data_IF_167273700606
#
_entry.id   IF_167273700606
#
_cell.length_a   1.000
_cell.length_b   1.000
_cell.length_c   1.000
_cell.angle_alpha   90.00
_cell.angle_beta   90.00
_cell.angle_gamma   90.00
#
_symmetry.space_group_name_H-M   'P 1'
#
loop_
_entity.id
_entity.type
_entity.pdbx_description
1 polymer ?
#
# COMPACT_ATOMS: atom_id res chain seq x y z
N UNK A 1 37.75 -41.27 22.03
CA UNK A 1 37.10 -41.37 21.20
C UNK A 1 35.86 -40.38 20.73
N UNK A 2 35.72 -40.09 19.08
CA UNK A 2 36.27 -38.25 19.04
C UNK A 2 34.21 -37.83 19.25
N UNK A 3 33.94 -36.51 19.65
CA UNK A 3 32.83 -35.61 19.80
C UNK A 3 32.40 -35.32 18.14
N UNK A 4 31.69 -35.50 17.65
CA UNK A 4 31.05 -35.06 16.31
C UNK A 4 30.53 -34.05 16.68
N UNK A 5 31.03 -32.78 15.70
CA UNK A 5 30.48 -31.21 16.07
C UNK A 5 30.23 -31.30 14.66
N UNK A 6 28.44 -31.04 14.60
CA UNK A 6 27.87 -31.03 13.65
C UNK A 6 28.00 -29.70 12.99
N UNK A 7 28.28 -29.44 11.65
CA UNK A 7 28.96 -27.60 11.49
C UNK A 7 27.36 -27.31 10.68
N UNK A 8 26.93 -26.51 11.71
CA UNK A 8 25.72 -25.73 11.19
C UNK A 8 25.95 -25.04 9.74
N UNK A 9 25.46 -25.21 8.68
CA UNK A 9 25.53 -24.82 7.33
C UNK A 9 24.88 -23.45 7.77
N UNK A 10 25.33 -21.83 7.65
CA UNK A 10 25.14 -20.46 7.45
C UNK A 10 24.34 -20.59 6.16
N UNK A 11 22.78 -20.28 6.06
CA UNK A 11 22.33 -20.61 5.06
C UNK A 11 22.70 -19.16 4.00
N UNK A 12 22.73 -18.91 2.91
CA UNK A 12 23.28 -17.87 1.77
C UNK A 12 22.39 -16.99 2.24
N UNK A 13 22.33 -15.79 2.43
CA UNK A 13 21.23 -14.58 2.71
C UNK A 13 21.46 -14.05 1.10
N UNK A 14 20.40 -14.44 1.08
CA UNK A 14 19.97 -14.35 -0.49
C UNK A 14 19.39 -12.91 -0.47
N UNK A 15 20.08 -11.71 -0.88
CA UNK A 15 19.41 -10.29 -0.65
C UNK A 15 18.15 -9.94 -1.71
N UNK A 16 17.28 -9.56 -0.56
CA UNK A 16 16.22 -9.18 -1.03
C UNK A 16 16.41 -7.97 -2.41
N UNK A 17 16.18 -8.20 -3.38
CA UNK A 17 16.31 -7.22 -4.00
C UNK A 17 15.27 -5.92 -3.62
N UNK A 18 15.74 -4.65 -3.90
CA UNK A 18 14.74 -3.22 -3.78
C UNK A 18 13.39 -3.76 -4.66
N UNK A 19 12.38 -3.74 -4.18
CA UNK A 19 10.81 -3.97 -4.95
C UNK A 19 10.99 -2.76 -5.59
N UNK A 20 10.46 -2.93 -7.41
CA UNK A 20 10.12 -2.20 -7.88
C UNK A 20 9.97 -0.63 -7.42
N UNK A 21 10.35 -0.03 -7.73
CA UNK A 21 9.60 1.58 -7.95
C UNK A 21 9.82 2.30 -8.73
N UNK A 22 8.77 3.60 -9.02
CA UNK A 22 8.61 4.09 -10.56
C UNK A 22 9.23 5.69 -9.94
N UNK A 23 9.70 6.42 -10.72
CA UNK A 23 9.46 7.86 -10.00
C UNK A 23 8.87 8.86 -10.03
N UNK A 24 8.30 9.19 -9.75
CA UNK A 24 6.99 10.64 -10.08
C UNK A 24 7.63 11.86 -10.06
N UNK A 25 7.34 12.47 -10.45
CA UNK A 25 7.93 14.35 -10.80
C UNK A 25 7.44 14.82 -9.68
N UNK A 26 7.49 15.95 -9.02
CA UNK A 26 6.70 16.91 -8.34
C UNK A 26 5.11 17.49 -9.60
N UNK A 27 4.09 17.23 -8.74
CA UNK A 27 3.16 17.81 -9.40
C UNK A 27 1.94 18.23 -8.15
N UNK A 28 0.92 18.43 -8.54
CA UNK A 28 -0.43 19.11 -7.57
C UNK A 28 -1.30 18.13 -8.79
N UNK A 29 -2.40 17.74 -7.09
CA UNK A 29 -3.69 17.35 -7.40
C UNK A 29 -4.71 18.19 -6.53
N UNK A 30 -5.83 18.24 -7.47
CA UNK A 30 -6.88 18.43 -6.20
C UNK A 30 -8.22 17.29 -6.01
N UNK A 31 -7.84 17.29 -4.69
CA UNK A 31 -8.33 15.63 -3.95
C UNK A 31 -10.36 16.67 -3.73
N UNK A 32 -11.48 15.74 -3.89
CA UNK A 32 -12.25 15.71 -3.49
C UNK A 32 -12.32 14.74 -2.08
N UNK A 33 -13.69 15.29 -1.40
CA UNK A 33 -14.07 14.23 -0.10
C UNK A 33 -15.46 14.43 -0.73
N UNK A 34 -16.34 13.39 -1.26
CA UNK A 34 -17.76 13.40 -2.02
C UNK A 34 -19.07 13.09 -0.75
N UNK A 35 -18.53 13.19 0.44
CA UNK A 35 -19.44 13.30 1.40
C UNK A 35 -19.94 14.79 1.81
N UNK A 36 -18.54 15.19 1.82
CA UNK A 36 -18.91 16.35 1.86
C UNK A 36 -18.91 17.39 1.35
N UNK A 37 -18.88 17.44 -0.37
CA UNK A 37 -18.41 17.68 -1.56
C UNK A 37 -17.63 18.74 -1.16
N UNK A 38 -16.43 18.61 -0.75
CA UNK A 38 -15.20 19.75 -0.50
C UNK A 38 -14.58 19.11 -1.59
N UNK A 39 -13.84 20.34 -2.11
CA UNK A 39 -12.51 20.29 -2.83
C UNK A 39 -11.15 20.86 -2.41
N UNK A 40 -9.98 20.50 -2.45
CA UNK A 40 -8.76 20.94 -2.19
C UNK A 40 -7.92 20.94 -2.77
N UNK A 41 -6.62 21.54 -2.90
CA UNK A 41 -5.45 21.40 -3.79
C UNK A 41 -4.51 21.02 -2.79
N UNK A 42 -3.54 20.16 -3.62
CA UNK A 42 -2.46 19.59 -3.13
C UNK A 42 -1.23 19.33 -3.58
N UNK A 43 -0.17 20.02 -3.28
CA UNK A 43 1.28 19.89 -3.60
C UNK A 43 1.91 18.47 -3.01
N UNK A 44 2.49 17.42 -4.48
CA UNK A 44 2.64 16.85 -4.54
C UNK A 44 4.18 16.49 -4.49
N UNK A 45 5.55 16.36 -3.78
CA UNK A 45 7.02 16.38 -3.89
C UNK A 45 7.39 15.30 -4.80
N UNK A 46 8.45 15.24 -5.11
CA UNK A 46 8.75 14.34 -6.21
C UNK A 46 9.12 12.88 -5.15
N UNK A 47 8.39 11.76 -4.96
CA UNK A 47 8.93 10.57 -4.72
C UNK A 47 8.52 9.71 -5.39
N UNK A 48 8.89 8.79 -5.16
CA UNK A 48 8.73 6.64 -5.35
C UNK A 48 7.58 6.30 -5.42
N UNK A 49 7.06 5.24 -5.83
CA UNK A 49 5.80 4.49 -5.94
C UNK A 49 5.92 2.73 -6.40
N UNK A 50 5.60 1.91 -5.58
CA UNK A 50 5.79 0.56 -5.87
C UNK A 50 4.26 0.58 -7.40
N UNK A 51 4.82 0.05 -8.30
CA UNK A 51 4.15 -0.39 -9.29
C UNK A 51 2.58 -1.42 -9.30
N UNK A 52 3.00 -2.24 -8.21
CA UNK A 52 1.87 -2.86 -7.57
C UNK A 52 1.44 -2.67 -6.27
N UNK A 53 0.63 -3.61 -5.43
CA UNK A 53 0.86 -3.84 -3.89
C UNK A 53 1.72 -4.48 -3.49
N UNK A 54 2.12 -4.75 -2.14
CA UNK A 54 2.75 -5.37 -1.98
C UNK A 54 2.30 -6.78 -1.96
N UNK A 55 2.81 -7.83 -2.11
CA UNK A 55 2.46 -9.49 -2.63
C UNK A 55 2.45 -10.52 -0.95
N UNK A 56 1.90 -11.07 -1.17
CA UNK A 56 2.24 -12.09 0.20
C UNK A 56 3.67 -12.95 0.24
N UNK A 57 4.18 -12.98 -1.56
CA UNK A 57 5.64 -13.59 -1.28
C UNK A 57 7.13 -12.41 -0.62
N UNK A 58 6.17 -10.92 -0.74
CA UNK A 58 7.30 -10.07 -0.39
C UNK A 58 7.40 -10.09 1.24
N UNK A 59 5.68 -9.86 1.79
CA UNK A 59 5.38 -9.51 3.12
C UNK A 59 6.41 -10.71 3.64
N UNK A 60 6.25 -11.74 3.05
CA UNK A 60 7.31 -13.27 4.25
C UNK A 60 8.26 -13.23 4.03
N UNK A 61 8.97 -12.74 3.45
CA UNK A 61 9.99 -12.21 2.77
C UNK A 61 10.80 -11.58 4.11
N UNK A 62 10.18 -10.34 4.35
CA UNK A 62 10.28 -9.28 5.38
C UNK A 62 10.06 -9.74 6.15
N UNK A 63 8.69 -10.08 6.82
CA UNK A 63 8.73 -10.32 8.22
C UNK A 63 8.51 -12.02 8.45
N UNK A 64 8.83 -12.51 7.79
CA UNK A 64 8.84 -14.07 8.36
C UNK A 64 7.55 -15.12 8.12
N UNK A 65 6.40 -14.10 8.66
CA UNK A 65 5.13 -14.91 8.49
C UNK A 65 3.99 -14.21 7.69
N UNK A 66 3.16 -14.18 7.13
CA UNK A 66 2.33 -13.65 7.25
C UNK A 66 0.37 -14.60 7.54
N UNK A 67 -0.69 -14.05 7.63
CA UNK A 67 -1.82 -14.16 7.46
C UNK A 67 -2.25 -15.45 7.08
N UNK A 68 -2.71 -16.48 7.51
CA UNK A 68 -3.41 -17.87 6.78
C UNK A 68 -4.39 -17.23 5.33
N UNK A 69 -4.22 -17.72 4.27
CA UNK A 69 -5.12 -17.89 3.23
C UNK A 69 -4.41 -19.04 1.75
N UNK A 70 -5.42 -19.25 1.37
CA UNK A 70 -5.85 -20.12 0.61
C UNK A 70 -4.92 -19.06 -1.17
N UNK A 71 -4.69 -18.12 -0.54
CA UNK A 71 -4.14 -17.07 -2.08
C UNK A 71 -2.60 -17.33 -2.43
N UNK A 72 -2.49 -17.45 -3.48
CA UNK A 72 -1.42 -17.70 -4.07
C UNK A 72 -0.10 -16.50 -3.59
N UNK A 73 1.34 -16.66 -4.00
CA UNK A 73 2.45 -15.82 -3.38
C UNK A 73 2.39 -14.43 -4.10
N UNK A 74 1.39 -14.12 -5.72
CA UNK A 74 1.89 -13.49 -6.03
C UNK A 74 0.61 -12.23 -5.88
N UNK A 75 -0.65 -12.63 -4.86
CA UNK A 75 -1.49 -12.00 -4.76
C UNK A 75 -0.94 -10.62 -3.77
N UNK A 76 -1.77 -9.53 -3.81
CA UNK A 76 -1.79 -8.73 -2.59
C UNK A 76 -1.74 -9.45 -1.16
N UNK A 77 -1.06 -9.00 0.00
CA UNK A 77 -1.56 -9.27 1.16
C UNK A 77 -2.43 -8.32 1.86
N UNK A 78 -3.13 -9.15 2.09
CA UNK A 78 -4.56 -8.54 3.02
C UNK A 78 -4.14 -8.96 4.71
N UNK A 79 -5.49 -8.45 5.31
CA UNK A 79 -5.83 -9.08 6.41
C UNK A 79 -4.39 -8.68 7.30
N UNK A 80 -3.65 -6.80 7.01
CA UNK A 80 -2.84 -6.22 7.34
C UNK A 80 -3.28 -4.96 8.26
N UNK A 81 -3.06 -4.90 9.16
CA UNK A 81 -3.59 -3.49 9.68
C UNK A 81 -2.52 -2.60 9.28
N UNK A 82 -2.67 -0.84 9.37
CA UNK A 82 -1.89 -0.26 9.52
C UNK A 82 -0.67 0.31 10.06
N UNK A 83 -0.99 -0.16 11.10
CA UNK A 83 0.12 -0.81 12.19
C UNK A 83 1.46 -1.95 11.39
N UNK A 84 0.69 -2.73 11.11
CA UNK A 84 1.63 -3.70 10.39
C UNK A 84 2.20 -2.88 9.11
N UNK A 85 1.26 -2.41 8.73
CA UNK A 85 2.05 -1.99 6.98
C UNK A 85 3.30 -0.86 7.40
N UNK A 86 3.50 -0.49 8.51
CA UNK A 86 4.25 0.85 9.02
C UNK A 86 5.57 0.05 9.62
N UNK A 87 5.06 -1.51 10.05
CA UNK A 87 6.51 -2.41 10.99
C UNK A 87 7.11 -2.81 9.96
N UNK A 88 6.37 -3.16 8.23
CA UNK A 88 6.88 -3.61 7.66
C UNK A 88 7.74 -2.89 6.90
N UNK A 89 6.95 -1.23 6.31
CA UNK A 89 8.07 -0.47 6.04
C UNK A 89 9.37 -0.36 6.62
N UNK A 90 9.07 0.15 8.12
CA UNK A 90 10.60 0.19 8.62
C UNK A 90 11.07 -1.16 8.75
N UNK A 91 10.94 -2.14 8.78
CA UNK A 91 11.85 -3.21 8.23
C UNK A 91 12.30 -3.54 6.94
N UNK A 92 11.59 -3.23 6.05
CA UNK A 92 11.97 -3.07 4.51
C UNK A 92 12.68 -2.41 4.45
N UNK A 93 13.13 -1.28 5.31
CA UNK A 93 14.15 -0.07 4.63
C UNK A 93 15.25 -0.61 5.71
N UNK A 94 15.36 -1.18 6.97
CA UNK A 94 16.46 -1.53 7.67
C UNK A 94 17.14 -2.85 6.61
N UNK A 95 16.04 -3.92 6.41
CA UNK A 95 16.99 -4.85 5.51
C UNK A 95 17.95 -4.63 3.75
N UNK A 96 16.81 -2.98 3.47
CA UNK A 96 17.32 -2.23 2.29
C UNK A 96 18.45 -1.90 2.64
N UNK A 97 18.97 -1.39 3.74
CA UNK A 97 19.99 -0.37 4.16
C UNK A 97 19.62 1.10 4.26
N UNK A 98 18.58 1.05 4.28
CA UNK A 98 17.92 2.45 4.50
C UNK A 98 17.53 2.85 5.92
N UNK A 99 17.02 4.40 5.95
CA UNK A 99 16.58 5.02 7.25
C UNK A 99 15.33 4.89 7.27
N UNK A 100 14.90 4.10 8.23
CA UNK A 100 13.17 3.91 8.65
C UNK A 100 12.83 5.03 8.55
N UNK A 101 11.45 5.21 7.76
CA UNK A 101 10.35 6.41 8.32
C UNK A 101 9.79 7.34 9.15
N UNK A 102 9.46 5.61 10.14
CA UNK A 102 8.76 5.73 11.16
C UNK A 102 9.38 5.46 12.41
N UNK A 103 9.11 6.64 13.32
CA UNK A 103 9.15 6.69 14.61
C UNK A 103 8.30 6.20 15.09
N UNK A 104 7.66 4.71 15.58
CA UNK A 104 6.96 4.08 16.53
C UNK A 104 7.08 4.17 18.03
N UNK A 105 5.90 4.56 18.86
CA UNK A 105 5.53 3.99 19.81
C UNK A 105 4.57 3.08 20.57
N UNK A 106 3.73 2.91 21.93
CA UNK A 106 3.19 1.78 21.99
C UNK A 106 2.07 1.84 21.81
N UNK A 107 1.45 2.93 21.47
CA UNK A 107 -0.50 2.77 21.14
C UNK A 107 -0.86 2.41 20.00
N UNK A 108 -1.68 1.12 20.53
CA UNK A 108 -2.76 1.13 19.70
C UNK A 108 -2.75 1.42 18.28
N UNK A 109 -3.45 2.90 18.76
CA UNK A 109 -4.20 3.81 17.70
C UNK A 109 -3.02 4.72 17.23
N UNK A 110 -1.78 4.11 16.91
CA UNK A 110 -0.76 4.83 16.48
C UNK A 110 -0.77 6.79 16.33
N UNK A 111 -0.95 6.95 17.66
CA UNK A 111 -1.23 8.74 17.74
C UNK A 111 0.56 8.55 17.86
N UNK A 112 1.01 8.07 18.47
CA UNK A 112 2.91 8.20 18.51
C UNK A 112 3.61 7.91 17.81
N UNK A 113 2.80 7.11 16.64
CA UNK A 113 3.64 6.81 15.08
C UNK A 113 4.34 8.32 14.52
N UNK A 114 5.03 8.68 13.59
CA UNK A 114 5.87 10.07 13.48
C UNK A 114 6.98 9.58 12.49
N UNK A 115 6.05 10.12 10.96
CA UNK A 115 6.72 9.88 9.77
C UNK A 115 7.57 11.14 9.57
N UNK A 116 8.69 10.67 9.82
CA UNK A 116 10.29 11.63 9.15
C UNK A 116 10.10 11.68 7.30
N UNK A 117 9.50 12.45 6.72
CA UNK A 117 9.39 12.67 5.61
C UNK A 117 10.61 12.95 4.74
N UNK A 118 11.98 13.24 5.44
CA UNK A 118 13.08 13.23 4.68
C UNK A 118 14.07 11.66 4.33
N UNK A 119 13.53 11.16 5.07
CA UNK A 119 14.15 9.61 5.47
C UNK A 119 13.87 8.84 4.26
N UNK A 120 14.82 8.52 4.15
CA UNK A 120 14.84 7.68 2.06
C UNK A 120 14.37 6.34 2.72
N UNK A 121 14.05 5.79 3.83
CA UNK A 121 13.13 4.15 3.80
C UNK A 121 11.91 4.56 3.16
N UNK A 122 11.42 3.13 2.86
CA UNK A 122 10.09 3.11 2.45
C UNK A 122 8.64 3.60 3.44
N UNK A 123 8.18 3.66 3.22
CA UNK A 123 6.35 4.15 4.31
C UNK A 123 5.35 4.17 3.20
N UNK A 124 4.06 4.21 3.94
CA UNK A 124 2.84 4.43 3.35
C UNK A 124 2.38 5.27 1.99
N UNK A 125 1.90 5.38 0.64
CA UNK A 125 1.74 6.95 0.20
C UNK A 125 1.17 7.60 1.07
N UNK A 126 0.90 9.00 1.19
CA UNK A 126 -0.23 9.90 1.25
C UNK A 126 -1.03 9.48 0.29
N UNK A 127 -2.40 10.36 0.81
CA UNK A 127 -3.82 10.35 -0.30
C UNK A 127 -3.33 10.59 -1.41
N UNK A 128 -2.45 11.98 -1.36
CA UNK A 128 -2.41 12.32 -2.17
C UNK A 128 -1.76 11.76 -3.28
N UNK A 129 -0.53 11.73 -2.85
CA UNK A 129 0.07 10.97 -3.63
C UNK A 129 0.00 9.35 -4.34
N UNK A 130 -0.68 8.68 -3.45
CA UNK A 130 -1.89 7.52 -3.75
C UNK A 130 -2.71 7.81 -5.08
N UNK A 131 -3.63 8.90 -5.24
CA UNK A 131 -4.96 9.64 -5.98
C UNK A 131 -3.84 10.29 -7.38
N UNK A 132 -2.92 11.26 -7.39
CA UNK A 132 -1.90 11.35 -7.71
C UNK A 132 -1.57 10.49 -8.78
N UNK A 133 -0.83 9.25 -8.51
CA UNK A 133 -0.18 8.16 -9.44
C UNK A 133 -1.58 7.10 -9.96
N UNK A 134 -2.56 7.49 -8.98
CA UNK A 134 -3.57 6.61 -9.68
C UNK A 134 -4.29 7.48 -10.83
N UNK A 135 -4.33 8.44 -11.32
CA UNK A 135 -4.94 9.49 -11.96
C UNK A 135 -3.54 9.16 -13.20
N UNK A 136 -2.28 9.17 -13.27
CA UNK A 136 -1.50 9.25 -14.02
C UNK A 136 -1.61 10.60 -15.15
N UNK A 137 -1.93 11.52 -14.98
CA UNK A 137 -2.51 13.12 -15.94
C UNK A 137 -3.52 12.73 -16.19
N UNK A 138 -4.47 11.77 -15.80
CA UNK A 138 -6.17 11.47 -16.11
C UNK A 138 -7.02 12.61 -15.08
N UNK A 139 -8.34 13.09 -15.54
CA UNK A 139 -9.54 14.02 -14.88
C UNK A 139 -10.27 13.16 -14.82
N UNK A 140 -10.14 12.03 -15.62
CA UNK A 140 -11.33 11.36 -15.67
C UNK A 140 -11.81 10.12 -14.16
N UNK A 141 -12.56 10.18 -14.09
CA UNK A 141 -12.95 9.12 -12.54
C UNK A 141 -12.50 7.29 -12.83
N UNK A 142 -11.75 6.93 -13.48
CA UNK A 142 -10.71 5.89 -13.81
C UNK A 142 -10.04 6.11 -15.07
N UNK A 143 -8.99 5.50 -15.12
CA UNK A 143 -7.79 5.69 -16.13
C UNK A 143 -8.05 4.56 -17.86
N UNK A 144 -9.53 3.92 -17.64
CA UNK A 144 -9.42 2.83 -18.91
C UNK A 144 -11.19 2.68 -18.41
N UNK A 145 -10.95 1.45 -19.30
CA UNK A 145 -12.28 0.25 -19.11
C UNK A 145 -12.51 -0.13 -17.97
N UNK A 146 -13.24 0.01 -16.77
CA UNK A 146 -13.12 -0.84 -15.63
C UNK A 146 -13.06 -2.67 -15.36
N UNK A 147 -13.32 -2.99 -16.60
CA UNK A 147 -12.98 -4.85 -16.70
C UNK A 147 -11.42 -4.58 -17.53
N UNK A 148 -10.86 -4.02 -17.95
CA UNK A 148 -9.60 -4.02 -18.10
C UNK A 148 -8.54 -3.45 -17.37
N UNK A 149 -9.18 -2.72 -16.53
CA UNK A 149 -7.75 -1.93 -15.55
C UNK A 149 -8.31 -2.62 -13.76
N UNK A 150 -9.51 -3.24 -13.84
CA UNK A 150 -9.48 -3.66 -12.52
C UNK A 150 -10.43 -5.13 -11.99
N UNK A 151 -9.67 -5.61 -10.91
CA UNK A 151 -10.42 -6.55 -10.09
C UNK A 151 -11.60 -5.76 -9.31
N UNK A 152 -13.01 -6.30 -9.57
CA UNK A 152 -13.73 -5.85 -9.08
C UNK A 152 -15.45 -6.92 -8.56
N UNK A 153 -16.09 -6.03 -7.87
CA UNK A 153 -17.64 -7.71 -7.99
C UNK A 153 -17.61 -8.13 -9.05
N UNK A 154 -17.78 -7.33 -9.64
CA UNK A 154 -18.86 -7.70 -11.49
C UNK A 154 -17.83 -9.03 -12.02
N UNK A 155 -16.28 -8.82 -11.95
CA UNK A 155 -15.14 -9.62 -12.61
C UNK A 155 -14.12 -11.08 -11.72
N UNK A 156 -14.38 -10.72 -10.46
CA UNK A 156 -13.19 -11.14 -9.53
C UNK A 156 -13.72 -12.33 -8.83
N UNK A 157 -14.67 -12.91 -9.01
CA UNK A 157 -14.71 -14.19 -8.57
C UNK A 157 -15.46 -14.16 -7.17
N UNK A 158 -15.40 -12.97 -6.35
CA UNK A 158 -15.22 -13.20 -4.85
C UNK A 158 -13.87 -13.42 -4.36
N UNK A 159 -12.43 -13.38 -4.59
CA UNK A 159 -11.27 -13.11 -4.62
C UNK A 159 -10.46 -12.67 -4.67
N UNK A 160 -9.36 -12.33 -4.53
CA UNK A 160 -8.05 -11.41 -4.59
C UNK A 160 -7.49 -12.74 -5.92
N UNK A 161 -7.12 -11.47 -6.61
CA UNK A 161 -6.30 -11.66 -7.95
C UNK A 161 -4.61 -11.62 -7.79
N UNK A 162 -3.62 -12.19 -8.46
CA UNK A 162 -2.26 -12.09 -8.68
C UNK A 162 -2.06 -10.57 -8.70
N UNK A 163 -1.16 -9.80 -8.87
CA UNK A 163 -1.02 -8.35 -9.28
C UNK A 163 -0.93 -8.89 -10.93
N UNK A 164 -0.99 -7.19 -11.14
CA UNK A 164 -0.70 -6.59 -12.63
C UNK A 164 -1.15 -7.80 -13.29
N UNK A 165 -2.31 -8.47 -12.90
CA UNK A 165 -3.06 -9.12 -14.28
C UNK A 165 -4.14 -7.74 -15.24
N UNK A 166 -4.17 -7.06 -14.32
CA UNK A 166 -5.16 -6.11 -15.62
C UNK A 166 -4.08 -4.95 -15.80
N UNK A 167 -4.38 -3.66 -17.13
CA UNK A 167 -4.11 -3.00 -17.57
C UNK A 167 -3.54 -1.96 -16.59
N UNK A 168 -2.08 -1.62 -16.46
CA UNK A 168 -1.56 -0.64 -16.25
C UNK A 168 -2.47 1.11 -16.50
N UNK A 169 -2.47 1.77 -15.51
CA UNK A 169 -2.35 3.36 -15.96
C UNK A 169 -1.30 3.78 -16.65
N UNK A 170 -1.25 5.04 -17.16
CA UNK A 170 -0.31 5.54 -18.40
C UNK A 170 1.28 6.02 -17.87
N UNK A 171 0.96 5.77 -16.52
CA UNK A 171 2.44 5.64 -16.00
C UNK A 171 2.90 4.21 -15.30
N UNK A 172 2.06 3.02 -15.76
CA UNK A 172 2.81 1.76 -15.49
C UNK A 172 2.43 1.25 -13.81
N UNK A 173 1.32 2.26 -13.56
CA UNK A 173 1.08 1.75 -12.29
C UNK A 173 -0.68 0.65 -12.12
N UNK A 174 -0.31 -0.83 -11.27
CA UNK A 174 -1.39 -1.72 -11.76
C UNK A 174 -2.06 -1.62 -10.56
N UNK A 175 -3.23 -2.26 -10.18
CA UNK A 175 -3.84 -2.54 -8.91
C UNK A 175 -4.03 -1.29 -8.42
N UNK A 176 -4.42 -0.47 -9.02
CA UNK A 176 -4.79 1.32 -8.37
C UNK A 176 -6.22 1.11 -8.11
N UNK A 177 -6.98 0.46 -9.01
CA UNK A 177 -7.93 0.46 -8.16
C UNK A 177 -8.47 -0.99 -8.55
N UNK A 178 -9.58 -1.71 -7.30
CA UNK A 178 -9.45 -2.83 -7.40
C UNK A 178 -8.60 -3.77 -6.70
N UNK A 179 -9.05 -4.80 -7.09
CA UNK A 179 -8.26 -5.67 -6.08
C UNK A 179 -8.08 -6.00 -4.73
N UNK A 180 -7.55 -4.60 -4.46
CA UNK A 180 -7.64 -4.13 -2.73
C UNK A 180 -7.64 -2.95 -3.01
N UNK A 181 -8.52 -3.06 -1.28
CA UNK A 181 -8.19 -1.28 -0.86
C UNK A 181 -6.89 -1.20 -0.28
N UNK A 182 -6.06 -0.12 -0.59
CA UNK A 182 -4.90 0.32 0.17
C UNK A 182 -4.69 1.53 1.17
N UNK A 183 -4.39 0.89 2.46
CA UNK A 183 -3.66 1.94 3.39
C UNK A 183 -2.89 2.45 3.09
N UNK A 184 -3.58 4.23 3.40
CA UNK A 184 -2.88 5.35 2.83
C UNK A 184 -1.65 5.76 4.35
N UNK A 185 -0.90 6.90 4.44
CA UNK A 185 -0.63 7.42 6.18
C UNK A 185 -1.71 8.07 6.27
N UNK A 186 -2.40 9.36 5.74
CA UNK A 186 -3.34 10.06 6.49
C UNK A 186 -4.15 9.85 7.81
N UNK A 187 -4.56 10.52 8.38
CA UNK A 187 -5.76 10.73 9.59
C UNK A 187 -6.88 11.09 8.11
N UNK A 188 -7.99 10.18 8.35
CA UNK A 188 -9.08 10.78 7.90
C UNK A 188 -9.55 12.67 8.56
N UNK A 189 -10.20 12.42 9.41
CA UNK A 189 -10.65 13.38 10.41
C UNK A 189 -10.23 12.98 11.62
N UNK A 190 -9.22 14.17 12.16
CA UNK A 190 -9.03 13.57 13.72
C UNK A 190 -9.94 13.90 14.79
N UNK A 191 -10.61 15.12 14.22
CA UNK A 191 -11.83 15.18 14.85
C UNK A 191 -13.25 14.67 15.37
N UNK A 192 -13.86 14.18 14.29
CA UNK A 192 -14.90 12.96 14.44
C UNK A 192 -14.50 11.53 14.35
N UNK A 193 -13.54 11.19 13.73
CA UNK A 193 -13.08 9.86 13.80
C UNK A 193 -11.39 9.73 14.59
N UNK A 194 -10.90 10.09 15.03
CA UNK A 194 -9.79 9.94 15.91
C UNK A 194 -8.88 9.50 14.97
N UNK A 195 -8.08 8.55 15.76
CA UNK A 195 -7.16 7.97 14.56
C UNK A 195 -7.36 7.59 13.18
N UNK A 196 -8.65 7.30 12.94
CA UNK A 196 -8.98 6.89 11.50
C UNK A 196 -7.83 7.06 10.55
N UNK A 197 -7.48 6.29 9.74
CA UNK A 197 -6.29 6.18 8.88
C UNK A 197 -7.45 5.66 7.60
N UNK A 198 -6.57 6.72 6.26
CA UNK A 198 -7.22 6.25 5.16
C UNK A 198 -6.95 5.38 4.26
N UNK A 199 -8.13 4.86 3.51
CA UNK A 199 -7.65 4.39 2.80
C UNK A 199 -8.57 3.79 1.05
N UNK A 200 -7.52 3.53 0.09
CA UNK A 200 -7.83 4.48 -1.70
C UNK A 200 -8.10 2.73 -2.21
N UNK A 201 -9.05 3.39 -3.62
CA UNK A 201 -8.71 1.87 -4.36
C UNK A 201 -10.09 1.31 -4.69
N UNK A 202 -10.85 0.84 -3.59
CA UNK A 202 -11.63 -0.30 -3.88
C UNK A 202 -11.24 -1.94 -4.02
N UNK A 203 -11.69 -2.85 -3.27
CA UNK A 203 -11.21 -3.90 -3.39
C UNK A 203 -12.34 -4.96 -4.23
N UNK A 204 -11.61 -5.94 -4.48
CA UNK A 204 -12.34 -7.47 -5.53
C UNK A 204 -13.96 -7.60 -5.17
N UNK A 205 -14.58 -6.87 -3.64
CA UNK A 205 -15.30 -7.00 -3.44
C UNK A 205 -16.29 -5.95 -3.85
N UNK A 206 -16.11 -5.01 -4.27
CA UNK A 206 -16.58 -3.13 -4.39
C UNK A 206 -17.22 -3.63 -5.66
N UNK A 207 -18.56 -2.84 -5.89
CA UNK A 207 -19.19 -2.57 -6.91
C UNK A 207 -18.56 -1.57 -7.72
N UNK A 208 -18.61 -1.12 -9.21
CA UNK A 208 -18.22 -0.55 -9.27
C UNK A 208 -18.29 1.06 -9.33
N UNK A 209 -18.41 1.56 -8.15
CA UNK A 209 -18.92 2.99 -8.11
C UNK A 209 -17.27 2.56 -6.84
N UNK A 210 -17.22 1.95 -6.34
CA UNK A 210 -16.18 2.11 -5.30
C UNK A 210 -14.58 2.14 -6.30
N UNK A 211 -14.55 1.10 -7.09
CA UNK A 211 -13.24 1.80 -8.17
C UNK A 211 -13.08 2.68 -8.86
N UNK A 212 -12.96 3.84 -7.91
CA UNK A 212 -12.64 5.04 -8.72
C UNK A 212 -11.69 5.70 -8.08
N UNK A 213 -10.57 6.48 -8.75
CA UNK A 213 -9.35 7.34 -8.70
C UNK A 213 -9.95 8.27 -7.05
N UNK A 214 -10.98 8.83 -6.92
CA UNK A 214 -11.60 9.56 -5.61
C UNK A 214 -11.67 8.89 -4.50
N UNK A 215 -12.16 7.46 -4.59
CA UNK A 215 -13.16 6.57 -3.91
C UNK A 215 -11.56 6.72 -2.79
N UNK A 216 -12.66 6.83 -1.71
CA UNK A 216 -11.72 6.89 -0.11
C UNK A 216 -12.91 6.22 0.92
N UNK A 217 -12.28 5.46 1.49
CA UNK A 217 -12.59 4.70 3.16
C UNK A 217 -11.56 4.75 4.39
N UNK A 218 -12.82 4.56 5.47
CA UNK A 218 -11.51 4.93 7.09
C UNK A 218 -11.64 3.40 7.44
N UNK A 219 -10.73 3.09 8.36
CA UNK A 219 -11.24 2.87 9.85
C UNK A 219 -9.86 2.87 10.66
N UNK A 220 -10.16 2.21 11.40
CA UNK A 220 -9.36 2.40 12.86
C UNK A 220 -7.72 1.71 12.43
N UNK A 221 -6.67 2.10 12.51
CA UNK A 221 -5.24 1.48 12.46
C UNK A 221 -4.97 0.42 12.93
N UNK A 222 -5.51 -0.45 13.45
CA UNK A 222 -5.98 -1.73 13.65
C UNK A 222 -6.25 -2.51 13.05
N UNK A 223 -7.63 -2.27 12.00
CA UNK A 223 -8.59 -2.75 11.43
C UNK A 223 -7.73 -4.31 10.24
N UNK A 224 -7.45 -5.57 10.07
CA UNK A 224 -6.98 -6.36 9.15
C UNK A 224 -8.57 -6.70 8.80
N UNK A 225 -8.86 -6.77 7.39
CA UNK A 225 -10.06 -7.19 6.67
C UNK A 225 -9.26 -8.14 5.48
N UNK A 226 -9.62 -8.93 4.94
CA UNK A 226 -9.61 -9.70 3.57
C UNK A 226 -9.58 -9.22 2.26
N UNK A 227 -9.96 -7.67 2.35
CA UNK A 227 -9.83 -6.63 0.97
C UNK A 227 -9.00 -5.69 0.96
N UNK A 228 -8.37 -5.82 2.13
CA UNK A 228 -7.98 -4.26 2.41
C UNK A 228 -5.90 -4.96 3.02
N UNK A 229 -5.20 -4.13 1.91
CA UNK A 229 -3.72 -4.54 2.08
C UNK A 229 -2.64 -2.81 1.83
N UNK A 230 -1.85 -2.75 1.66
CA UNK A 230 -1.36 -1.55 1.21
C UNK A 230 0.07 -1.25 0.07
N UNK A 231 0.69 -0.53 -0.71
CA UNK A 231 1.63 -0.14 -1.41
C UNK A 231 2.76 0.45 -0.67
N UNK A 232 4.12 0.53 -1.53
CA UNK A 232 5.08 1.23 -0.92
C UNK A 232 5.35 2.45 -1.58
N UNK A 233 5.39 3.59 -1.04
CA UNK A 233 6.14 5.03 -1.43
C UNK A 233 7.46 5.05 -0.43
N UNK A 234 8.17 5.95 -1.28
CA UNK A 234 9.57 6.48 -0.70
C UNK A 234 9.70 8.08 -1.03
N UNK A 235 10.55 8.55 -0.24
CA UNK A 235 10.82 10.31 -0.55
C UNK A 235 11.81 10.33 -1.48
N UNK A 236 12.07 11.25 -2.25
CA UNK A 236 13.95 11.51 -2.87
C UNK A 236 14.05 13.04 -2.53
#
# INVERSE_FOLDING_TARGET
>A
MWRSRTAMSRGSTRRLAADPVIDLPTGEIMLRDEGTMTDWRVEVAAFQLAPTPVTRELYAAVLGEVPESSAGPRTPITEVSWNDAVRFCNLFSRIAGLEPCYATGDSRDAEDVVCDWAADGYRLPSEAEWEFACRAGSSDVRHGELDEIAWYRGNSGGEVHDVAMREPNAWGFHDMIGNVWEWCWDVYDPRVYGPYRVFRGGGFFDEPRGCRASCRRKSHPTLAIDDLGFRLARSL
#
